data_IF_851496264776
#
_entry.id   IF_851496264776
#
_cell.length_a   1.000
_cell.length_b   1.000
_cell.length_c   1.000
_cell.angle_alpha   90.00
_cell.angle_beta   90.00
_cell.angle_gamma   90.00
#
_symmetry.space_group_name_H-M   'P 1'
#
loop_
_entity.id
_entity.type
_entity.pdbx_description
1 polymer ?
#
# COMPACT_ATOMS: atom_id res chain seq x y z
N UNK A 1 5.31 -3.12 -15.11
CA UNK A 1 4.15 -2.71 -14.00
C UNK A 1 3.60 -1.71 -13.30
N UNK A 2 2.89 -1.12 -13.72
CA UNK A 2 2.45 0.21 -13.39
C UNK A 2 1.28 0.09 -11.81
N UNK A 3 1.36 0.30 -10.99
CA UNK A 3 0.10 0.81 -10.03
C UNK A 3 -0.37 2.46 -10.09
N UNK A 4 -1.95 2.32 -10.16
CA UNK A 4 -2.56 3.37 -10.05
C UNK A 4 -3.48 3.46 -8.70
N UNK A 5 -2.73 4.41 -7.94
CA UNK A 5 -3.92 4.52 -7.06
C UNK A 5 -5.28 5.75 -7.43
N UNK A 6 -6.35 5.46 -6.91
CA UNK A 6 -7.38 5.94 -7.32
C UNK A 6 -7.59 7.17 -5.72
N UNK A 7 -7.90 8.30 -5.48
CA UNK A 7 -8.13 9.21 -4.55
C UNK A 7 -8.66 8.80 -3.17
N UNK A 8 -10.02 7.96 -3.57
CA UNK A 8 -10.34 6.65 -2.43
C UNK A 8 -9.04 5.60 -1.93
N UNK A 9 -8.48 5.04 -2.57
CA UNK A 9 -7.57 4.36 -1.92
C UNK A 9 -6.51 5.08 -1.28
N UNK A 10 -6.41 6.17 -1.94
CA UNK A 10 -5.20 7.26 -1.37
C UNK A 10 -5.24 7.20 -0.25
N UNK A 11 -6.63 8.11 0.12
CA UNK A 11 -7.16 8.84 1.15
C UNK A 11 -6.84 7.86 2.21
N UNK A 12 -7.98 6.61 2.06
CA UNK A 12 -7.74 5.41 3.29
C UNK A 12 -6.58 4.84 3.34
N UNK A 13 -5.63 4.60 2.49
CA UNK A 13 -4.33 3.93 2.94
C UNK A 13 -3.48 5.26 4.29
N UNK A 14 -3.54 6.44 3.35
CA UNK A 14 -2.69 7.59 4.11
C UNK A 14 -3.64 7.79 5.60
N UNK A 15 -5.13 7.83 5.63
CA UNK A 15 -5.36 8.32 7.00
C UNK A 15 -5.32 6.94 8.18
N UNK A 16 -5.58 5.54 7.12
CA UNK A 16 -5.31 4.17 8.01
C UNK A 16 -4.27 4.02 9.14
N UNK A 17 -2.74 4.51 7.72
CA UNK A 17 -1.58 4.46 8.53
C UNK A 17 -1.11 5.05 9.51
N UNK A 18 -1.45 6.59 9.59
CA UNK A 18 -1.85 7.63 10.29
C UNK A 18 -2.60 7.13 11.82
N UNK A 19 -3.62 6.78 11.58
CA UNK A 19 -4.12 6.58 13.14
C UNK A 19 -3.92 5.34 13.45
N UNK A 20 -3.11 4.71 12.80
CA UNK A 20 -2.50 3.06 13.57
C UNK A 20 -1.49 3.44 14.27
N UNK A 21 -0.69 4.74 13.75
CA UNK A 21 0.80 5.08 14.11
C UNK A 21 0.43 5.11 15.69
N UNK A 22 1.55 4.84 16.46
CA UNK A 22 3.16 4.37 15.76
C UNK A 22 3.11 2.59 16.00
N UNK A 23 1.89 1.94 15.73
CA UNK A 23 1.87 0.47 15.40
C UNK A 23 1.19 0.19 13.76
N UNK A 24 1.27 -0.28 12.93
CA UNK A 24 1.02 -1.07 12.05
C UNK A 24 -0.20 -1.12 11.84
N UNK A 25 -0.68 -0.55 10.80
CA UNK A 25 -1.97 -0.70 9.64
C UNK A 25 -1.79 -1.67 9.03
N UNK A 26 -3.09 -2.36 9.06
CA UNK A 26 -3.47 -3.89 7.83
C UNK A 26 -5.05 -3.67 7.01
N UNK A 27 -5.04 -3.93 6.04
CA UNK A 27 -6.68 -3.80 4.88
C UNK A 27 -6.13 -4.82 3.76
N UNK A 28 -6.89 -4.88 2.73
CA UNK A 28 -7.28 -5.17 1.46
C UNK A 28 -7.11 -3.87 0.74
N UNK A 29 -6.49 -4.44 -0.51
CA UNK A 29 -6.68 -3.41 -1.31
C UNK A 29 -7.62 -4.64 -2.87
N UNK A 30 -8.26 -3.52 -3.56
CA UNK A 30 -9.58 -4.18 -4.66
C UNK A 30 -9.23 -2.87 -5.48
N UNK A 31 -9.85 -3.75 -6.57
CA UNK A 31 -9.48 -3.26 -7.95
C UNK A 31 -9.52 -3.51 -9.02
N UNK A 32 -8.89 -3.49 -10.53
CA UNK A 32 -8.49 -4.22 -11.81
C UNK A 32 -7.60 -4.08 -12.20
N UNK A 33 -6.95 -5.01 -13.05
CA UNK A 33 -5.63 -5.45 -13.29
C UNK A 33 -5.69 -5.70 -14.70
N UNK A 34 -4.51 -5.57 -15.42
CA UNK A 34 -4.35 -5.92 -17.28
C UNK A 34 -2.95 -6.12 -16.87
N UNK A 35 -2.24 -6.65 -17.64
CA UNK A 35 -1.06 -7.11 -18.05
C UNK A 35 0.02 -6.18 -17.83
N UNK A 36 -0.04 -4.88 -18.14
CA UNK A 36 0.67 -3.64 -17.81
C UNK A 36 0.66 -2.78 -16.75
N UNK A 37 -1.01 -2.78 -16.40
CA UNK A 37 -1.68 -1.77 -15.33
C UNK A 37 -2.40 -2.14 -14.56
N UNK A 38 -2.08 -2.01 -12.61
CA UNK A 38 -2.97 -2.34 -11.29
C UNK A 38 -3.47 -1.39 -11.32
N UNK A 39 -4.76 -1.46 -11.04
CA UNK A 39 -5.78 0.21 -10.70
C UNK A 39 -6.50 -0.25 -9.49
N UNK A 40 -5.55 -0.01 -8.03
CA UNK A 40 -6.47 0.18 -6.44
C UNK A 40 -7.71 1.16 -6.56
N UNK A 41 -8.44 0.88 -6.51
CA UNK A 41 -9.79 1.86 -6.34
C UNK A 41 -10.39 2.10 -4.84
N UNK A 42 -9.99 0.88 -4.15
CA UNK A 42 -10.58 0.82 -2.73
C UNK A 42 -9.12 0.52 -2.09
N UNK A 43 -9.10 0.71 -0.61
CA UNK A 43 -8.90 0.23 0.49
C UNK A 43 -9.24 0.68 1.17
N UNK A 44 -9.56 -0.97 1.90
CA UNK A 44 -10.17 -1.47 3.58
C UNK A 44 -9.44 -1.67 4.29
N UNK A 45 -8.98 -0.78 5.00
CA UNK A 45 -8.25 -0.92 5.99
C UNK A 45 -9.35 -1.78 7.41
N UNK A 46 -8.26 -2.89 8.05
CA UNK A 46 -8.87 -3.84 9.18
C UNK A 46 -8.88 -3.30 10.60
N UNK A 47 -9.96 -2.72 10.40
CA UNK A 47 -10.29 -2.15 12.22
C UNK A 47 -9.47 -2.54 13.03
N UNK A 48 -10.41 -4.13 13.42
CA UNK A 48 -9.91 -4.66 14.29
C UNK A 48 -8.77 -6.35 14.11
N UNK A 49 -7.93 -5.68 13.24
CA UNK A 49 -6.44 -6.41 13.31
C UNK A 49 -5.95 -6.28 14.80
N UNK A 50 -4.93 -7.15 15.19
CA UNK A 50 -4.31 -7.24 16.16
C UNK A 50 -2.98 -6.46 15.75
N UNK A 51 -2.81 -5.56 16.84
CA UNK A 51 -1.21 -4.70 15.81
C UNK A 51 -0.15 -4.46 16.69
N UNK A 52 0.95 -4.84 16.85
CA UNK A 52 2.09 -4.60 17.10
C UNK A 52 2.72 -3.46 16.79
N UNK A 53 3.88 -3.20 16.90
CA UNK A 53 4.76 -2.38 16.03
C UNK A 53 5.55 -2.99 14.95
N UNK A 54 5.66 -4.06 14.62
CA UNK A 54 6.07 -4.88 13.88
C UNK A 54 5.71 -5.86 13.65
N UNK A 55 4.14 -5.66 13.87
CA UNK A 55 3.57 -7.13 13.80
C UNK A 55 1.79 -6.66 13.42
N UNK A 56 1.22 -7.12 12.55
CA UNK A 56 -0.04 -6.94 12.64
C UNK A 56 -0.83 -8.15 11.49
N UNK A 57 -1.57 -9.03 12.57
CA UNK A 57 -2.58 -10.09 12.22
C UNK A 57 -4.24 -9.57 12.18
N UNK A 58 -4.62 -10.11 10.94
CA UNK A 58 -5.70 -9.82 10.74
C UNK A 58 -5.99 -11.30 11.61
N UNK A 59 -7.76 -11.38 11.76
CA UNK A 59 -7.95 -12.15 12.58
C UNK A 59 -8.90 -13.11 11.27
N UNK A 60 -8.13 -14.41 10.79
CA UNK A 60 -8.91 -15.49 10.28
C UNK A 60 -10.56 -15.23 9.37
N UNK A 61 -11.34 -15.18 10.81
CA UNK A 61 -12.36 -15.46 10.59
C UNK A 61 -13.39 -14.23 10.17
N UNK A 62 -12.37 -12.82 10.66
CA UNK A 62 -13.13 -11.98 10.10
C UNK A 62 -12.89 -11.53 8.73
N UNK A 63 -11.33 -11.74 8.59
CA UNK A 63 -10.90 -11.72 6.93
C UNK A 63 -11.91 -12.31 5.86
N UNK A 64 -12.03 -13.65 6.52
CA UNK A 64 -12.91 -14.88 5.49
C UNK A 64 -14.71 -14.34 5.11
N UNK A 65 -14.96 -13.46 6.27
CA UNK A 65 -16.14 -13.00 6.16
C UNK A 65 -16.23 -11.67 5.24
N UNK A 66 -15.69 -10.70 5.08
CA UNK A 66 -14.88 -9.52 4.44
C UNK A 66 -14.83 -9.62 3.35
N UNK A 67 -13.73 -10.71 2.92
CA UNK A 67 -13.69 -11.31 1.64
C UNK A 67 -14.98 -12.19 0.92
N UNK A 68 -15.95 -12.87 1.63
CA UNK A 68 -16.99 -13.39 1.22
C UNK A 68 -18.49 -12.55 0.94
N UNK A 69 -18.18 -11.47 1.46
CA UNK A 69 -18.97 -10.13 1.20
C UNK A 69 -18.53 -9.41 0.11
N UNK A 70 -17.44 -9.25 0.17
CA UNK A 70 -16.70 -8.28 -0.84
C UNK A 70 -17.30 -8.92 -2.51
N UNK A 71 -17.12 -10.42 -2.31
CA UNK A 71 -17.61 -11.45 -3.63
C UNK A 71 -19.09 -10.87 -4.17
N UNK A 72 -19.41 -10.46 -3.28
CA UNK A 72 -21.08 -10.31 -3.38
C UNK A 72 -21.29 -8.80 -3.75
N UNK A 73 -20.94 -7.90 -3.50
CA UNK A 73 -20.93 -6.35 -3.25
C UNK A 73 -20.56 -5.81 -4.46
N UNK A 74 -19.04 -6.22 -4.53
CA UNK A 74 -18.49 -5.93 -5.80
C UNK A 74 -17.93 -6.52 -7.00
N UNK A 75 -17.79 -5.96 -8.08
CA UNK A 75 -17.17 -5.76 -9.74
C UNK A 75 -16.12 -6.25 -9.60
N UNK A 76 -14.96 -5.28 -7.98
CA UNK A 76 -13.44 -5.33 -8.26
C UNK A 76 -13.41 -7.18 -7.68
N UNK A 77 -12.13 -6.95 -8.48
CA UNK A 77 -10.87 -7.75 -8.29
C UNK A 77 -10.32 -7.28 -6.93
N UNK A 78 -10.02 -8.82 -5.82
CA UNK A 78 -9.01 -8.66 -4.61
C UNK A 78 -7.25 -8.53 -5.09
N UNK A 79 -6.90 -7.28 -5.08
CA UNK A 79 -5.84 -7.21 -5.54
C UNK A 79 -4.52 -7.61 -4.92
N UNK A 80 -4.86 -7.84 -3.53
CA UNK A 80 -3.92 -8.01 -2.49
C UNK A 80 -4.03 -7.17 -1.04
N UNK A 81 -2.68 -6.99 -0.58
CA UNK A 81 -2.69 -5.60 0.83
C UNK A 81 -2.24 -4.81 1.05
N UNK A 82 -2.41 -4.03 1.90
CA UNK A 82 -1.48 -2.87 2.09
C UNK A 82 -1.06 -2.89 3.61
N UNK A 83 -0.04 -2.36 3.68
CA UNK A 83 -0.18 -2.18 5.94
C UNK A 83 1.43 -1.32 5.72
N UNK A 84 1.38 -0.95 7.00
CA UNK A 84 1.99 0.46 7.22
C UNK A 84 3.59 -0.30 8.28
N UNK A 85 4.63 0.37 7.82
CA UNK A 85 5.96 0.28 8.68
C UNK A 85 5.99 1.63 9.68
N UNK A 86 5.78 1.68 11.22
CA UNK A 86 5.87 2.75 11.97
C UNK A 86 7.26 3.02 12.28
N UNK A 87 8.01 4.09 12.70
CA UNK A 87 9.59 4.65 13.03
C UNK A 87 9.52 3.92 14.56
N UNK A 88 10.05 3.45 14.78
CA UNK A 88 10.80 2.65 16.39
C UNK A 88 11.83 3.12 17.59
N UNK A 89 11.33 4.19 17.88
CA UNK A 89 12.26 5.02 18.61
C UNK A 89 13.06 5.38 17.81
N UNK A 90 14.65 5.67 17.58
CA UNK A 90 15.29 6.49 16.71
C UNK A 90 15.34 5.48 15.35
N UNK A 91 14.85 4.96 15.06
CA UNK A 91 15.20 4.16 13.63
C UNK A 91 13.70 4.54 12.72
N UNK A 92 14.02 5.13 11.88
CA UNK A 92 12.83 5.41 11.20
C UNK A 92 12.74 4.58 9.78
N UNK A 93 11.55 4.24 9.81
CA UNK A 93 10.58 3.43 9.03
C UNK A 93 10.96 3.36 7.70
N UNK A 94 10.94 2.46 6.95
CA UNK A 94 11.26 2.13 5.42
C UNK A 94 10.43 1.15 4.31
N UNK A 95 9.64 1.77 3.64
CA UNK A 95 8.87 1.12 2.58
C UNK A 95 9.69 0.20 1.78
N UNK A 96 10.31 -0.62 2.45
CA UNK A 96 10.68 -1.95 1.96
C UNK A 96 10.10 -3.21 2.99
N UNK A 97 9.42 -4.51 1.63
CA UNK A 97 9.04 -5.51 2.97
C UNK A 97 10.13 -6.45 3.43
N UNK A 98 9.78 -6.59 4.71
CA UNK A 98 10.56 -7.59 5.96
C UNK A 98 10.30 -9.04 4.80
N UNK A 99 11.22 -9.56 6.04
CA UNK A 99 11.19 -10.96 5.43
C UNK A 99 9.51 -11.95 5.21
N UNK A 100 9.34 -11.66 6.49
CA UNK A 100 7.68 -12.25 6.59
C UNK A 100 6.84 -11.28 5.64
N UNK A 101 7.14 -10.27 5.22
CA UNK A 101 6.27 -9.51 4.13
C UNK A 101 6.11 -10.71 2.57
N UNK A 102 7.29 -10.65 2.64
CA UNK A 102 8.15 -11.55 1.18
C UNK A 102 7.37 -13.09 1.19
N UNK A 103 7.63 -13.79 2.53
CA UNK A 103 6.94 -14.82 2.72
C UNK A 103 5.62 -15.21 2.97
N UNK A 104 4.68 -13.66 3.21
CA UNK A 104 3.48 -14.35 3.65
C UNK A 104 2.73 -13.18 2.18
N UNK A 105 3.35 -13.08 1.06
CA UNK A 105 2.86 -12.21 -0.53
C UNK A 105 2.56 -13.61 -1.67
N UNK A 106 1.43 -13.83 -1.48
CA UNK A 106 0.90 -14.68 -2.46
C UNK A 106 1.53 -14.29 -4.08
N UNK A 107 1.44 -15.54 -4.66
CA UNK A 107 1.87 -15.52 -6.37
C UNK A 107 0.59 -14.60 -6.82
N UNK A 108 1.04 -13.34 -7.79
CA UNK A 108 -0.07 -12.43 -8.30
C UNK A 108 -1.21 -11.43 -7.80
N UNK A 109 -0.26 -11.72 -6.47
CA UNK A 109 -1.02 -10.32 -5.19
C UNK A 109 -0.21 -9.13 -5.53
N UNK A 110 -0.74 -8.30 -4.89
CA UNK A 110 0.15 -7.04 -4.87
C UNK A 110 0.70 -6.71 -2.96
N UNK A 111 1.11 -6.11 -2.72
CA UNK A 111 1.70 -5.28 -1.35
C UNK A 111 1.89 -4.63 -1.57
N UNK A 112 1.19 -2.97 -0.69
CA UNK A 112 1.55 -2.26 -0.81
C UNK A 112 1.87 -2.05 0.68
N UNK A 113 3.04 -0.57 0.74
CA UNK A 113 3.76 -0.84 2.37
C UNK A 113 4.04 1.15 2.26
N UNK A 114 3.39 1.51 3.26
CA UNK A 114 3.34 2.85 3.90
C UNK A 114 4.35 2.44 4.90
N UNK A 115 5.71 3.71 5.11
CA UNK A 115 6.39 3.75 5.85
C UNK A 115 5.66 5.60 6.40
N UNK A 116 5.84 5.20 7.90
CA UNK A 116 5.16 6.15 8.44
C UNK A 116 6.79 6.88 9.55
N UNK A 117 6.77 8.23 9.62
CA UNK A 117 7.63 8.64 10.46
C UNK A 117 6.98 9.93 10.93
N UNK A 118 7.61 10.33 12.03
CA UNK A 118 7.46 12.14 12.62
C UNK A 118 8.11 12.87 11.34
N UNK A 119 7.37 13.89 11.08
CA UNK A 119 7.89 14.64 10.08
C UNK A 119 9.04 15.26 10.50
N UNK A 120 9.41 16.41 9.89
CA UNK A 120 10.74 17.48 10.36
C UNK A 120 10.30 18.56 10.03
N UNK A 121 10.36 18.74 8.25
CA UNK A 121 9.50 19.69 7.63
C UNK A 121 8.35 19.31 6.25
N UNK A 122 7.55 20.04 6.68
CA UNK A 122 6.50 20.23 4.96
C UNK A 122 7.34 19.70 3.93
N UNK A 123 6.53 18.54 3.27
CA UNK A 123 7.27 18.44 2.38
C UNK A 123 5.98 17.50 0.76
N UNK A 124 5.65 18.81 0.28
CA UNK A 124 4.82 17.92 -1.04
C UNK A 124 4.77 16.58 -1.63
N UNK A 125 4.09 15.67 -1.60
CA UNK A 125 3.85 14.67 -2.21
C UNK A 125 4.73 14.44 -3.92
N UNK A 126 6.08 13.83 -4.02
CA UNK A 126 6.50 13.39 -5.41
C UNK A 126 6.51 11.93 -5.70
N UNK A 127 7.51 12.03 -6.44
CA UNK A 127 7.89 10.31 -6.87
C UNK A 127 9.12 10.52 -6.47
N UNK A 128 9.47 9.61 -6.17
CA UNK A 128 10.98 9.26 -5.86
C UNK A 128 11.60 7.79 -6.56
N UNK A 129 12.53 7.55 -6.79
CA UNK A 129 13.28 6.10 -6.99
C UNK A 129 12.72 6.07 -8.35
N UNK A 130 12.90 6.64 -9.63
CA UNK A 130 12.00 6.97 -10.85
C UNK A 130 11.25 6.17 -10.72
N UNK A 131 10.24 6.63 -10.37
CA UNK A 131 8.78 6.48 -9.84
C UNK A 131 7.80 4.99 -9.21
N UNK A 132 9.14 4.73 -8.68
CA UNK A 132 8.86 3.52 -7.43
C UNK A 132 8.71 3.80 -5.87
N UNK A 133 8.70 4.85 -5.81
CA UNK A 133 8.10 5.46 -4.88
C UNK A 133 6.82 6.21 -4.72
N UNK A 134 6.16 6.96 -3.37
CA UNK A 134 5.45 8.08 -3.30
C UNK A 134 5.83 8.66 -2.01
N UNK A 135 6.69 9.64 -1.55
CA UNK A 135 6.73 10.53 -0.55
C UNK A 135 6.10 11.45 -0.58
N UNK A 136 5.51 12.03 0.65
CA UNK A 136 5.48 13.17 0.88
C UNK A 136 5.16 13.44 2.41
N UNK A 137 4.64 14.49 3.00
CA UNK A 137 3.68 14.50 4.16
C UNK A 137 2.16 14.47 4.26
N UNK A 138 1.72 14.41 5.31
CA UNK A 138 0.85 15.01 6.01
C UNK A 138 0.55 15.38 7.55
N UNK A 139 0.40 16.68 7.66
CA UNK A 139 0.69 17.10 9.20
C UNK A 139 1.99 16.83 9.30
N UNK A 140 2.24 16.61 10.76
CA UNK A 140 3.61 16.44 11.39
C UNK A 140 3.65 14.84 10.86
N UNK A 141 3.27 13.72 9.62
CA UNK A 141 3.43 12.97 9.18
C UNK A 141 4.52 12.75 8.17
N UNK A 142 5.50 12.17 7.91
CA UNK A 142 6.57 11.53 6.55
C UNK A 142 5.96 10.49 6.01
N UNK A 143 5.00 10.43 4.91
CA UNK A 143 5.23 9.36 4.25
C UNK A 143 5.95 8.82 3.16
N UNK A 144 6.31 7.49 3.14
CA UNK A 144 6.86 6.81 1.98
C UNK A 144 6.13 5.97 1.55
N UNK A 145 4.99 5.71 0.26
CA UNK A 145 4.74 4.84 -0.18
C UNK A 145 5.27 3.82 -1.31
N UNK A 146 5.36 2.47 -0.89
CA UNK A 146 5.87 1.86 -2.25
C UNK A 146 5.15 0.26 -2.27
N UNK A 147 5.15 0.06 -3.88
CA UNK A 147 3.70 -1.55 -3.81
C UNK A 147 5.07 -2.63 -4.90
N UNK A 148 5.02 -3.66 -3.99
CA UNK A 148 5.44 -5.00 -4.89
C UNK A 148 4.47 -5.98 -5.50
N UNK A 149 4.73 -6.36 -5.94
CA UNK A 149 4.46 -8.06 -6.29
C UNK A 149 4.80 -9.59 -6.71
N UNK A 150 4.84 -10.31 -6.32
CA UNK A 150 4.89 -11.75 -6.43
C UNK A 150 4.45 -12.31 -8.00
N UNK A 151 5.36 -12.71 -8.61
CA UNK A 151 4.82 -12.93 -10.17
C UNK A 151 4.09 -14.35 -10.08
N UNK A 152 2.93 -14.75 -10.99
CA UNK A 152 2.54 -16.09 -10.98
C UNK A 152 3.47 -16.98 -11.66
N UNK A 153 3.10 -18.20 -11.24
CA UNK A 153 3.99 -19.57 -10.63
C UNK A 153 5.13 -19.66 -12.04
N UNK A 154 6.74 -19.78 -11.05
CA UNK A 154 7.77 -19.82 -12.03
C UNK A 154 8.97 -18.58 -11.45
N UNK A 155 8.63 -17.65 -10.85
CA UNK A 155 9.50 -16.99 -10.43
C UNK A 155 9.20 -16.52 -8.95
N UNK A 156 10.01 -16.86 -8.04
CA UNK A 156 9.86 -16.38 -6.57
C UNK A 156 10.28 -15.16 -5.90
N UNK A 157 10.99 -14.19 -7.33
CA UNK A 157 11.20 -13.20 -6.78
C UNK A 157 9.95 -11.84 -6.37
N UNK A 158 9.91 -11.24 -5.30
CA UNK A 158 9.29 -10.30 -5.09
C UNK A 158 10.21 -9.25 -6.04
N UNK A 159 8.85 -8.45 -6.52
CA UNK A 159 9.66 -6.89 -7.59
C UNK A 159 8.88 -5.65 -7.36
N UNK A 160 9.30 -4.80 -7.14
CA UNK A 160 9.15 -3.65 -7.08
C UNK A 160 8.60 -2.63 -8.11
N UNK A 161 7.28 -2.30 -7.99
CA UNK A 161 6.24 -1.61 -8.90
C UNK A 161 6.62 0.09 -9.78
N UNK A 162 6.15 0.22 -10.28
CA UNK A 162 6.16 1.80 -10.97
C UNK A 162 4.63 2.51 -9.97
N UNK A 163 4.67 3.19 -9.27
CA UNK A 163 3.53 3.90 -8.47
C UNK A 163 3.23 5.12 -8.64
N UNK A 164 2.23 5.19 -9.11
CA UNK A 164 1.05 6.61 -9.60
C UNK A 164 0.16 6.90 -8.53
N UNK A 165 -0.17 8.07 -8.56
CA UNK A 165 -0.91 8.72 -7.97
C UNK A 165 -1.33 9.87 -7.84
N UNK A 166 -1.91 10.54 -9.02
CA UNK A 166 -2.35 12.09 -9.13
C UNK A 166 -3.37 13.07 -8.44
N UNK A 167 -3.62 12.42 -7.45
CA UNK A 167 -4.43 12.84 -6.62
C UNK A 167 -3.68 13.48 -5.42
N UNK A 168 -2.11 12.47 -5.44
CA UNK A 168 -1.15 12.98 -4.86
C UNK A 168 0.14 14.27 -5.32
N UNK A 169 0.72 14.07 -6.39
CA UNK A 169 1.22 15.15 -7.04
C UNK A 169 0.51 15.90 -7.89
N UNK A 170 -0.52 15.85 -7.95
CA UNK A 170 -1.33 16.65 -9.26
C UNK A 170 -1.01 15.52 -10.96
N UNK A 171 -2.08 16.21 -11.83
CA UNK A 171 -1.72 15.69 -13.06
C UNK A 171 -0.73 16.04 -13.87
N UNK A 172 0.54 15.35 -14.17
CA UNK A 172 1.50 15.97 -14.97
C UNK A 172 1.32 15.40 -16.38
N UNK A 173 1.35 15.80 -17.56
CA UNK A 173 0.86 15.60 -18.67
C UNK A 173 1.75 15.10 -19.07
N UNK A 174 2.98 14.74 -18.81
CA UNK A 174 3.95 13.53 -19.58
C UNK A 174 4.36 12.55 -19.77
N UNK A 175 3.33 11.68 -19.19
CA UNK A 175 3.52 9.92 -19.15
C UNK A 175 2.52 9.61 -19.54
N UNK A 176 1.38 9.73 -20.49
CA UNK A 176 0.43 9.29 -21.67
C UNK A 176 0.67 9.21 -23.03
N UNK A 177 1.79 9.57 -23.52
CA UNK A 177 2.33 9.71 -24.45
C UNK A 177 3.92 9.79 -24.99
N UNK A 178 4.10 8.51 -24.91
CA UNK A 178 5.21 7.83 -25.78
C UNK A 178 5.32 6.74 -25.88
#
# INVERSE_FOLDING_TARGET
MTVYLSETAFLSIVLSSIEAYKKECYGLILGYRTDKLWRIEYAIPYQTADRGHKTVTPHGLRDRRVRACLAQLSCFEQLGTFHSHPAWGSLRAVAKPSTEDIQSLMPGDLDLIVAVNDARHPRRFRHAENGRTLTGNVSDFALTMATFYKPPMGDEQVRRTLIRCPYAVGFEPDVMLK
#
